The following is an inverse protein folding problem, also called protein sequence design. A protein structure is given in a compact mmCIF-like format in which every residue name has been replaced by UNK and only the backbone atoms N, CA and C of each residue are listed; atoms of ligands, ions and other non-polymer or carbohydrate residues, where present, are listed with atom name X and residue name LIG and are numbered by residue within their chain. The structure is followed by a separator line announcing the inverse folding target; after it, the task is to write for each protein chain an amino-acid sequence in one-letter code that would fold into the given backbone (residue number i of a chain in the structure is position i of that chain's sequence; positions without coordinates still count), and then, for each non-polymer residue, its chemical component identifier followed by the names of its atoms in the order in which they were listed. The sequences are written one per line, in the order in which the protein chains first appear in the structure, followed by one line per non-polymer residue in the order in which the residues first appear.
data_IF_822712756924
#
_entry.id   IF_822712756924
#
_cell.length_a   1.000
_cell.length_b   1.000
_cell.length_c   1.000
_cell.angle_alpha   90.00
_cell.angle_beta   90.00
_cell.angle_gamma   90.00
#
_symmetry.space_group_name_H-M   'P 1'
#
loop_
_entity.id
_entity.type
_entity.pdbx_description
1 polymer ?
#
# COMPACT_ATOMS: atom_id res chain seq x y z
N UNK A 1 1.46 -8.43 -22.50
CA UNK A 1 1.97 -9.01 -21.70
C UNK A 1 3.16 -8.26 -20.80
N UNK A 2 3.66 -8.46 -19.86
CA UNK A 2 4.50 -8.19 -18.84
C UNK A 2 3.50 -6.80 -17.65
N UNK A 3 2.35 -6.86 -17.94
CA UNK A 3 2.04 -5.66 -17.59
C UNK A 3 0.83 -6.13 -16.43
N UNK A 4 0.45 -7.66 -16.51
CA UNK A 4 -0.70 -7.92 -15.43
C UNK A 4 -0.20 -7.65 -14.10
N UNK A 5 -1.26 -7.33 -13.08
CA UNK A 5 -1.14 -6.92 -11.90
C UNK A 5 -2.40 -5.87 -10.89
N UNK A 6 -2.45 -6.01 -9.96
CA UNK A 6 -3.21 -4.86 -9.17
C UNK A 6 -3.28 -3.31 -9.43
N UNK A 7 -3.97 -2.64 -9.77
CA UNK A 7 -3.77 -0.88 -10.09
C UNK A 7 -5.14 -0.56 -9.66
N UNK A 8 -5.37 0.73 -9.65
CA UNK A 8 -6.22 1.56 -9.26
C UNK A 8 -6.17 2.79 -9.82
N UNK A 9 -7.79 3.34 -9.64
CA UNK A 9 -7.83 4.58 -10.20
C UNK A 9 -8.43 5.81 -9.06
N UNK A 10 -7.77 7.07 -8.79
CA UNK A 10 -8.41 8.44 -8.31
C UNK A 10 -8.12 9.25 -8.86
N UNK A 11 -9.02 10.49 -8.43
CA UNK A 11 -8.62 11.52 -8.92
C UNK A 11 -7.05 11.82 -8.75
N UNK A 12 -6.53 12.80 -9.07
CA UNK A 12 -4.97 13.85 -9.21
C UNK A 12 -5.49 15.20 -9.55
N UNK A 13 -6.32 16.19 -9.03
CA UNK A 13 -6.48 17.60 -9.44
C UNK A 13 -5.72 18.19 -8.40
N UNK A 14 -4.95 19.18 -8.85
CA UNK A 14 -4.38 20.00 -8.34
C UNK A 14 -5.16 20.98 -6.90
N UNK A 15 -4.32 20.59 -5.84
CA UNK A 15 -4.85 21.22 -4.44
C UNK A 15 -6.25 20.52 -3.91
N UNK A 16 -7.00 19.41 -4.51
CA UNK A 16 -7.95 18.76 -4.13
C UNK A 16 -8.03 17.30 -4.14
N UNK A 17 -7.16 16.17 -4.86
CA UNK A 17 -6.77 15.05 -4.55
C UNK A 17 -7.35 14.19 -3.07
N UNK A 18 -7.01 14.87 -2.22
CA UNK A 18 -7.12 14.40 -0.88
C UNK A 18 -8.61 14.59 -0.54
N UNK A 19 -9.36 15.32 -1.04
CA UNK A 19 -10.74 15.54 -0.64
C UNK A 19 -11.19 14.94 -1.23
N UNK A 20 -11.45 14.82 -2.85
CA UNK A 20 -11.90 13.47 -3.42
C UNK A 20 -11.73 12.67 -3.37
N UNK A 21 -10.40 12.11 -3.18
CA UNK A 21 -10.28 10.66 -2.57
C UNK A 21 -10.93 10.34 -1.49
N UNK A 22 -10.69 10.93 -0.46
CA UNK A 22 -12.04 11.00 1.44
C UNK A 22 -13.38 10.77 0.85
N UNK A 23 -13.74 11.84 0.03
CA UNK A 23 -15.30 11.97 -0.28
C UNK A 23 -15.80 10.32 -1.28
N UNK A 24 -14.86 9.27 -1.58
CA UNK A 24 -15.30 8.12 -2.03
C UNK A 24 -14.49 8.07 -3.36
N UNK A 25 -14.48 8.19 -4.02
CA UNK A 25 -13.79 7.94 -5.19
C UNK A 25 -11.83 7.54 -5.33
N UNK A 26 -12.46 6.63 -5.30
CA UNK A 26 -11.17 5.24 -5.45
C UNK A 26 -11.74 4.10 -6.15
N UNK A 27 -10.90 3.12 -6.72
CA UNK A 27 -11.82 2.36 -7.61
C UNK A 27 -10.78 1.33 -8.20
N UNK A 28 -10.78 -0.17 -7.76
CA UNK A 28 -9.45 -1.15 -8.51
C UNK A 28 -9.54 -1.18 -9.65
N UNK A 29 -8.73 -1.22 -10.32
CA UNK A 29 -8.19 -2.00 -11.85
C UNK A 29 -7.54 -2.85 -11.88
N UNK A 30 -7.65 -3.92 -12.33
CA UNK A 30 -7.41 -5.21 -12.73
C UNK A 30 -6.84 -5.81 -14.04
N UNK A 31 -5.66 -6.08 -14.16
CA UNK A 31 -5.13 -6.47 -15.75
C UNK A 31 -4.79 -7.53 -15.14
N UNK A 32 -5.45 -8.67 -15.82
CA UNK A 32 -5.15 -10.13 -16.02
C UNK A 32 -4.33 -10.88 -17.20
N UNK A 33 -3.21 -11.42 -16.59
CA UNK A 33 -2.49 -12.03 -17.36
C UNK A 33 -3.68 -13.04 -18.40
N UNK A 34 -3.09 -13.43 -19.69
CA UNK A 34 -3.64 -14.32 -20.69
C UNK A 34 -3.93 -16.11 -19.83
N UNK A 35 -2.37 -16.01 -19.72
CA UNK A 35 -2.07 -17.18 -18.33
C UNK A 35 -1.63 -17.20 -17.42
N UNK A 36 -3.01 -16.89 -16.52
CA UNK A 36 -2.03 -16.72 -14.53
C UNK A 36 -1.70 -17.95 -13.99
N UNK A 37 -0.40 -18.27 -13.28
CA UNK A 37 0.12 -19.33 -12.63
C UNK A 37 -0.33 -19.89 -11.63
N UNK A 38 -1.74 -18.83 -11.19
CA UNK A 38 -2.24 -18.98 -9.95
C UNK A 38 -3.51 -20.32 -10.19
N UNK A 39 -3.34 -20.98 -9.41
CA UNK A 39 -4.51 -21.67 -9.66
C UNK A 39 -6.16 -21.14 -8.96
N UNK A 40 -6.77 -21.07 -10.47
CA UNK A 40 -7.86 -20.27 -10.33
C UNK A 40 -9.17 -21.12 -9.11
N UNK A 41 -9.01 -22.13 -8.59
CA UNK A 41 -9.84 -22.66 -7.84
C UNK A 41 -9.55 -21.98 -6.59
N UNK A 42 -8.39 -21.39 -6.50
CA UNK A 42 -7.72 -20.29 -5.29
C UNK A 42 -8.96 -18.84 -5.30
N UNK A 43 -9.14 -19.02 -6.29
CA UNK A 43 -10.78 -17.55 -6.90
C UNK A 43 -9.92 -15.96 -6.94
N UNK A 44 -10.38 -15.06 -6.99
CA UNK A 44 -9.68 -14.09 -7.28
C UNK A 44 -10.54 -12.82 -6.64
N UNK A 45 -10.51 -12.55 -4.81
CA UNK A 45 -10.89 -11.44 -4.15
C UNK A 45 -10.16 -10.66 -3.95
N UNK A 46 -10.96 -9.38 -3.96
CA UNK A 46 -10.66 -7.97 -4.19
C UNK A 46 -10.89 -7.68 -2.99
N UNK A 47 -10.01 -6.74 -2.18
CA UNK A 47 -9.98 -6.39 -1.00
C UNK A 47 -9.46 -4.80 -0.84
N UNK A 48 -10.43 -3.76 -1.11
CA UNK A 48 -10.27 -2.61 -1.22
C UNK A 48 -10.37 -1.71 -0.10
N UNK A 49 -9.49 -1.23 1.15
CA UNK A 49 -9.18 -0.92 2.29
C UNK A 49 -9.47 0.91 2.04
N UNK A 50 -10.54 1.31 2.29
CA UNK A 50 -10.78 3.33 2.56
C UNK A 50 -10.96 3.46 3.60
N UNK A 51 -11.09 4.67 4.03
CA UNK A 51 -11.54 5.08 5.53
C UNK A 51 -12.96 6.05 5.34
N UNK A 52 -13.36 6.22 6.46
CA UNK A 52 -14.66 7.50 6.14
C UNK A 52 -14.17 8.04 7.57
N UNK A 53 -14.37 9.07 7.16
CA UNK A 53 -14.57 9.88 8.95
C UNK A 53 -16.27 10.81 8.74
N UNK A 54 -17.12 10.60 9.39
CA UNK A 54 -18.10 11.32 9.44
C UNK A 54 -18.97 11.89 10.83
N UNK A 55 -19.54 13.47 10.94
CA UNK A 55 -19.82 14.17 11.93
C UNK A 55 -21.21 13.65 12.02
N UNK A 56 -21.29 14.32 13.20
CA UNK A 56 -22.71 13.38 13.87
C UNK A 56 -24.27 13.65 13.08
N UNK A 57 -24.39 14.78 12.41
CA UNK A 57 -25.00 14.31 11.20
C UNK A 57 -25.01 13.96 9.84
N UNK A 58 -24.21 12.98 10.16
CA UNK A 58 -23.81 11.97 8.81
C UNK A 58 -23.13 12.31 7.47
N UNK A 59 -22.37 13.97 7.60
CA UNK A 59 -21.79 14.80 6.58
C UNK A 59 -20.55 14.17 6.98
N UNK A 60 -19.81 14.11 5.74
CA UNK A 60 -18.30 13.81 5.70
C UNK A 60 -17.54 15.67 5.97
N UNK A 61 -16.69 16.20 7.12
CA UNK A 61 -15.79 16.84 7.45
C UNK A 61 -14.67 17.35 6.88
N UNK A 62 -14.48 18.29 6.39
CA UNK A 62 -13.47 19.56 6.00
C UNK A 62 -12.13 18.53 6.51
N UNK A 63 -10.92 18.46 6.17
CA UNK A 63 -9.49 18.38 6.92
C UNK A 63 -9.60 19.17 8.35
N UNK A 64 -9.07 18.82 9.59
CA UNK A 64 -8.94 19.58 10.43
C UNK A 64 -6.83 20.11 9.95
N UNK A 65 -6.11 20.69 11.07
CA UNK A 65 -5.31 21.10 10.86
C UNK A 65 -4.09 19.93 11.09
N UNK A 66 -4.74 19.22 11.93
CA UNK A 66 -3.93 17.66 12.04
C UNK A 66 -4.24 16.60 10.98
N UNK A 67 -5.22 17.10 9.52
CA UNK A 67 -5.32 16.49 8.47
C UNK A 67 -4.33 16.51 7.49
N UNK A 68 -4.48 17.82 7.55
CA UNK A 68 -3.20 18.60 6.62
C UNK A 68 -2.01 18.44 7.15
N UNK A 69 -1.65 18.14 8.29
CA UNK A 69 -0.17 17.50 9.00
C UNK A 69 0.08 15.90 8.76
N UNK A 70 -0.52 15.50 8.80
CA UNK A 70 -0.41 14.08 9.01
C UNK A 70 -1.08 13.15 8.02
N UNK A 71 -1.73 13.58 7.34
CA UNK A 71 -2.49 13.20 6.50
C UNK A 71 -3.76 12.56 7.01
N UNK A 72 -5.26 12.35 6.42
CA UNK A 72 -6.36 12.51 6.84
C UNK A 72 -6.31 10.81 7.09
N UNK A 73 -6.93 10.34 8.80
CA UNK A 73 -7.34 9.06 8.63
C UNK A 73 -8.74 9.33 9.55
N UNK A 74 -9.46 8.10 8.55
CA UNK A 74 -11.15 8.12 8.37
C UNK A 74 -11.47 6.94 9.83
N UNK A 75 -12.60 7.63 10.54
CA UNK A 75 -12.85 6.54 11.51
C UNK A 75 -13.40 5.06 12.30
N UNK A 76 -13.53 5.28 10.31
CA UNK A 76 -14.41 3.88 10.09
C UNK A 76 -13.29 3.25 8.90
N UNK A 77 -12.49 2.37 9.01
CA UNK A 77 -11.91 1.30 8.21
C UNK A 77 -12.79 0.93 7.31
N UNK A 78 -12.84 0.38 6.04
CA UNK A 78 -13.88 -0.12 5.24
C UNK A 78 -13.07 -1.05 4.12
N UNK A 79 -13.74 -2.53 3.84
CA UNK A 79 -13.21 -3.23 3.25
C UNK A 79 -14.44 -3.10 1.86
N UNK A 80 -13.81 -3.10 1.00
CA UNK A 80 -14.92 -2.77 -0.34
C UNK A 80 -16.48 -1.79 0.23
N UNK A 81 -16.41 -1.05 0.96
CA UNK A 81 -17.25 0.28 1.25
C UNK A 81 -17.85 -0.43 2.60
N UNK A 82 -17.52 -1.68 3.34
CA UNK A 82 -18.64 -2.21 3.96
C UNK A 82 -17.66 -2.15 5.83
N UNK A 83 -17.55 -2.28 6.60
CA UNK A 83 -17.32 -2.39 7.83
C UNK A 83 -17.10 -3.71 8.36
N UNK A 84 -15.85 -4.47 8.27
CA UNK A 84 -16.08 -5.72 8.58
C UNK A 84 -16.63 -7.13 8.11
N UNK A 85 -16.88 -7.01 6.84
CA UNK A 85 -17.43 -7.52 6.01
C UNK A 85 -17.21 -9.21 5.93
N UNK A 86 -17.92 -10.08 5.88
CA UNK A 86 -17.30 -11.50 5.93
C UNK A 86 -17.31 -12.36 4.50
N UNK A 87 -16.61 -13.37 4.82
CA UNK A 87 -16.47 -14.15 3.88
C UNK A 87 -16.20 -15.72 4.36
N UNK A 88 -17.32 -16.48 4.19
CA UNK A 88 -17.46 -17.85 4.30
C UNK A 88 -16.43 -19.27 3.42
N UNK A 89 -15.47 -19.57 3.91
CA UNK A 89 -14.99 -21.05 3.51
C UNK A 89 -14.97 -22.28 3.97
N UNK A 90 -14.43 -23.08 3.74
CA UNK A 90 -14.65 -24.40 3.91
C UNK A 90 -12.97 -24.61 4.47
N UNK A 91 -13.22 -25.32 5.66
CA UNK A 91 -11.54 -25.81 5.91
C UNK A 91 -10.33 -26.51 5.30
N UNK A 92 -9.88 -26.05 4.68
CA UNK A 92 -8.27 -26.26 4.49
C UNK A 92 -8.56 -25.70 3.03
N UNK A 93 -9.52 -24.33 2.74
CA UNK A 93 -9.42 -23.79 1.51
C UNK A 93 -8.51 -22.88 1.04
N UNK A 94 -8.12 -22.55 0.04
CA UNK A 94 -7.24 -21.06 -0.08
C UNK A 94 -7.93 -20.17 -0.83
N UNK A 95 -7.18 -18.94 -0.77
CA UNK A 95 -7.36 -18.04 -1.20
C UNK A 95 -6.68 -16.39 -1.69
N UNK A 96 -6.98 -16.16 -2.82
CA UNK A 96 -6.18 -15.32 -3.45
C UNK A 96 -6.66 -13.96 -3.20
N UNK A 97 -5.88 -13.26 -2.64
CA UNK A 97 -6.81 -12.06 -1.99
C UNK A 97 -6.18 -10.63 -2.79
N UNK A 98 -6.53 -9.80 -3.45
CA UNK A 98 -5.80 -8.67 -4.19
C UNK A 98 -5.77 -7.51 -2.86
N UNK A 99 -5.01 -6.96 -2.37
CA UNK A 99 -5.10 -5.82 -1.28
C UNK A 99 -5.02 -4.54 -1.52
N UNK A 100 -5.74 -3.40 -1.70
CA UNK A 100 -5.42 -2.26 -1.95
C UNK A 100 -5.44 -0.89 -1.14
N UNK A 101 -4.66 -0.55 -0.47
CA UNK A 101 -4.68 0.56 0.42
C UNK A 101 -4.25 1.65 -0.39
N UNK A 102 -6.25 2.14 -0.44
CA UNK A 102 -6.93 3.32 -1.39
C UNK A 102 -6.96 4.15 -0.36
N UNK A 103 -6.00 4.31 1.16
CA UNK A 103 -6.81 5.65 1.99
C UNK A 103 -5.79 6.55 1.57
N UNK A 104 -6.40 7.85 2.68
CA UNK A 104 -5.77 8.85 2.25
C UNK A 104 -3.83 8.82 2.73
N UNK A 105 -4.07 8.35 4.21
CA UNK A 105 -3.02 8.24 5.03
C UNK A 105 -2.90 7.24 5.89
N UNK A 106 -3.54 6.24 5.87
CA UNK A 106 -3.46 5.57 6.88
C UNK A 106 -2.54 3.78 6.73
N UNK A 107 -1.42 3.70 7.35
CA UNK A 107 -1.19 2.65 6.90
C UNK A 107 -1.28 1.32 7.82
N UNK A 108 -1.39 0.31 6.55
CA UNK A 108 -1.62 -0.88 7.26
C UNK A 108 -1.27 -1.79 7.62
N UNK A 109 -0.86 -2.46 8.53
CA UNK A 109 0.43 -3.44 9.26
C UNK A 109 -0.36 -4.65 9.37
N UNK A 110 -0.79 -5.46 8.54
CA UNK A 110 -2.01 -6.35 8.12
C UNK A 110 -1.48 -8.00 8.80
N UNK A 111 -2.06 -8.63 9.71
CA UNK A 111 -2.07 -9.75 10.40
C UNK A 111 -3.22 -10.60 9.93
N UNK A 112 -3.26 -12.18 10.07
CA UNK A 112 -4.11 -12.64 10.02
C UNK A 112 -4.29 -13.49 11.59
N UNK A 113 -4.98 -13.21 11.84
CA UNK A 113 -5.52 -14.88 13.28
C UNK A 113 -5.80 -15.68 12.85
N UNK A 114 -4.89 -16.95 12.17
CA UNK A 114 -5.02 -17.89 12.23
C UNK A 114 -5.66 -18.90 10.80
N UNK A 115 -4.84 -17.75 9.90
CA UNK A 115 -4.48 -18.13 8.43
C UNK A 115 -3.46 -17.98 8.38
N UNK A 116 -2.42 -18.90 7.43
CA UNK A 116 -1.18 -18.78 6.97
C UNK A 116 -1.22 -17.86 5.84
N UNK A 117 -0.56 -16.91 4.98
CA UNK A 117 -0.59 -15.97 4.07
C UNK A 117 1.07 -16.08 3.24
N UNK A 118 0.35 -16.41 2.02
CA UNK A 118 2.10 -16.28 1.45
C UNK A 118 1.88 -15.05 0.09
N UNK A 119 2.70 -14.37 0.26
CA UNK A 119 3.20 -12.80 -0.78
C UNK A 119 3.26 -13.46 -2.10
N UNK A 120 1.97 -13.31 -3.16
CA UNK A 120 2.35 -13.62 -4.57
C UNK A 120 2.52 -12.54 -5.33
N UNK A 121 2.27 -11.41 -5.05
CA UNK A 121 2.75 -9.82 -6.12
C UNK A 121 2.30 -8.86 -5.41
N UNK A 122 3.28 -7.59 -6.18
CA UNK A 122 3.09 -6.75 -5.72
C UNK A 122 2.32 -6.11 -6.38
N UNK A 123 2.45 -4.37 -6.73
CA UNK A 123 1.89 -3.32 -7.60
C UNK A 123 2.00 -3.67 -8.89
N UNK A 124 3.25 -4.44 -9.03
CA UNK A 124 3.54 -4.66 -10.71
C UNK A 124 3.20 -5.89 -11.24
N UNK A 125 2.83 -6.89 -10.13
CA UNK A 125 1.99 -7.93 -10.76
C UNK A 125 2.99 -8.93 -9.60
N UNK A 126 2.88 -10.35 -10.37
CA UNK A 126 3.98 -11.68 -9.20
C UNK A 126 4.85 -11.41 -9.14
N UNK A 127 5.52 -11.56 -8.16
CA UNK A 127 6.58 -12.45 -7.78
C UNK A 127 7.27 -13.46 -8.13
N UNK A 128 8.75 -13.31 -8.44
CA UNK A 128 9.11 -14.53 -9.26
C UNK A 128 8.58 -15.57 -8.14
N UNK A 129 8.68 -15.69 -7.19
CA UNK A 129 8.36 -16.90 -6.65
C UNK A 129 7.51 -16.96 -4.46
N UNK A 130 6.66 -17.65 -4.46
CA UNK A 130 5.62 -17.17 -3.50
C UNK A 130 6.71 -16.73 -2.11
N UNK A 131 6.57 -16.10 -1.01
CA UNK A 131 7.14 -15.51 -0.25
C UNK A 131 6.22 -15.67 0.92
N UNK A 132 6.61 -16.62 2.23
CA UNK A 132 5.56 -16.68 3.40
C UNK A 132 5.98 -15.35 4.21
N UNK A 133 5.21 -14.58 4.85
CA UNK A 133 5.21 -13.65 5.44
C UNK A 133 3.58 -14.13 7.00
N UNK A 134 4.34 -13.63 8.05
CA UNK A 134 3.65 -13.43 9.10
C UNK A 134 2.52 -11.94 9.06
N UNK A 135 3.34 -10.75 9.20
CA UNK A 135 2.51 -9.49 9.00
C UNK A 135 3.06 -8.74 7.41
N UNK A 136 2.29 -7.91 7.32
CA UNK A 136 2.53 -6.88 6.14
C UNK A 136 2.25 -5.78 6.02
N UNK A 137 3.25 -5.01 5.81
CA UNK A 137 2.98 -3.50 6.31
C UNK A 137 2.53 -3.02 4.58
N UNK A 138 1.46 -2.41 4.12
CA UNK A 138 0.62 -2.03 3.23
C UNK A 138 0.53 -0.51 3.16
N UNK A 139 1.30 0.15 2.89
CA UNK A 139 1.35 1.76 2.76
C UNK A 139 0.62 2.28 2.00
N UNK A 140 0.04 3.36 2.01
CA UNK A 140 -1.32 4.47 1.29
C UNK A 140 -0.69 4.03 -0.03
N UNK A 141 -1.57 3.95 -1.19
CA UNK A 141 -1.45 3.41 -2.64
C UNK A 141 -0.61 2.32 -2.78
N UNK A 142 0.14 1.84 -1.88
CA UNK A 142 0.42 0.29 -2.50
C UNK A 142 -0.41 -0.48 -2.37
N UNK A 143 -0.51 -1.90 -3.61
CA UNK A 143 -1.22 -3.01 -3.75
C UNK A 143 -0.26 -4.18 -3.43
N UNK A 144 -0.84 -5.52 -3.01
CA UNK A 144 -0.09 -6.63 -2.62
C UNK A 144 -0.78 -7.67 -2.90
N UNK A 145 -0.80 -9.40 -3.75
CA UNK A 145 -1.51 -10.28 -3.74
C UNK A 145 -0.68 -10.90 -2.87
N UNK A 146 -1.83 -11.92 -2.36
CA UNK A 146 -1.71 -13.00 -1.80
C UNK A 146 -2.71 -14.09 -1.62
N UNK A 147 -2.14 -15.52 -1.21
CA UNK A 147 -2.53 -16.66 -0.76
C UNK A 147 -2.72 -16.81 0.49
N UNK A 148 -4.09 -16.64 1.06
CA UNK A 148 -4.21 -17.26 2.47
C UNK A 148 -4.80 -18.76 2.44
N UNK A 149 -4.35 -19.45 3.18
CA UNK A 149 -4.68 -20.86 3.77
C UNK A 149 -5.48 -20.64 5.33
N UNK A 150 -6.67 -21.38 5.16
CA UNK A 150 -7.43 -21.31 6.17
C UNK A 150 -8.08 -23.07 6.78
N UNK A 151 -6.85 -23.58 7.48
CA UNK A 151 -6.85 -24.42 7.81
C UNK A 151 -7.38 -25.00 8.90
N UNK A 152 -8.28 -24.21 9.51
CA UNK A 152 -9.06 -24.58 11.49
C UNK A 152 -9.85 -24.14 10.61
N UNK A 153 -11.31 -24.75 11.87
CA UNK A 153 -12.67 -24.06 11.42
C UNK A 153 -12.76 -22.65 12.58
N UNK A 154 -14.30 -22.01 12.58
CA UNK A 154 -14.57 -20.69 13.16
C UNK A 154 -13.96 -19.87 12.83
N UNK A 155 -14.09 -18.58 13.56
CA UNK A 155 -14.06 -17.22 12.98
C UNK A 155 -12.35 -16.79 12.64
N UNK A 156 -11.75 -16.39 11.80
CA UNK A 156 -10.44 -16.01 11.52
C UNK A 156 -10.60 -14.73 11.48
N UNK A 157 -9.76 -13.86 11.95
CA UNK A 157 -9.64 -12.32 11.29
C UNK A 157 -8.46 -11.74 10.42
N UNK A 158 -8.72 -11.03 10.05
CA UNK A 158 -7.56 -10.01 9.16
C UNK A 158 -7.40 -8.88 10.10
N UNK A 159 -6.43 -8.51 10.97
CA UNK A 159 -6.52 -7.19 11.49
C UNK A 159 -5.57 -6.16 10.89
N UNK A 160 -5.33 -5.22 11.48
CA UNK A 160 -4.33 -4.07 11.61
C UNK A 160 -3.60 -3.91 12.82
N UNK A 161 -2.52 -4.14 13.00
CA UNK A 161 -1.82 -4.15 14.20
C UNK A 161 -1.48 -2.46 14.33
N UNK A 162 -0.16 -2.77 15.22
CA UNK A 162 0.42 -0.88 15.63
C UNK A 162 1.37 -1.24 14.58
N UNK A 163 1.48 0.50 13.63
CA UNK A 163 2.29 0.96 13.37
C UNK A 163 2.87 2.52 13.66
N UNK A 164 3.73 2.71 13.91
CA UNK A 164 4.83 3.78 14.28
C UNK A 164 5.19 4.64 12.75
N UNK A 165 4.71 5.54 12.60
CA UNK A 165 5.24 6.53 11.08
C UNK A 165 5.57 8.10 11.18
N UNK A 166 5.76 7.78 12.77
CA UNK A 166 5.96 9.27 12.94
C UNK A 166 5.16 10.18 12.92
N UNK A 167 3.91 10.24 14.17
CA UNK A 167 2.96 10.73 13.90
C UNK A 167 3.41 12.27 14.62
N UNK A 168 2.63 13.52 14.27
CA UNK A 168 2.92 15.08 15.04
C UNK A 168 1.81 15.07 15.72
N UNK A 169 2.13 15.75 16.74
CA UNK A 169 1.69 16.51 17.73
C UNK A 169 0.36 15.22 18.39
N UNK A 170 -0.52 16.04 19.00
CA UNK A 170 -1.78 15.18 19.65
C UNK A 170 -2.48 14.71 19.04
N UNK A 171 -3.49 13.97 19.35
CA UNK A 171 -4.74 13.32 19.13
C UNK A 171 -4.46 12.63 17.60
N UNK A 172 -2.98 11.65 17.86
CA UNK A 172 -3.17 9.95 17.37
C UNK A 172 -4.26 9.78 17.17
N UNK A 173 -4.91 9.17 16.31
CA UNK A 173 -6.40 7.96 15.97
C UNK A 173 -5.55 6.70 16.54
N UNK A 174 -6.78 5.97 17.54
CA UNK A 174 -6.77 4.86 17.54
C UNK A 174 -6.75 3.85 15.88
N UNK A 175 -5.55 3.99 15.29
CA UNK A 175 -5.11 3.07 14.03
C UNK A 175 -5.11 1.63 14.16
N UNK A 176 -4.84 1.17 15.46
CA UNK A 176 -4.52 -0.55 15.33
C UNK A 176 -5.78 -1.50 16.08
N UNK A 177 -5.24 -2.45 16.40
CA UNK A 177 -6.66 -3.30 16.54
C UNK A 177 -7.94 -3.69 16.40
N UNK A 178 -7.98 -2.88 14.79
CA UNK A 178 -9.03 -2.97 14.53
C UNK A 178 -9.56 -4.48 12.83
N UNK A 179 -10.35 -4.89 13.25
CA UNK A 179 -10.84 -6.00 12.48
C UNK A 179 -11.60 -5.57 11.22
N UNK A 180 -10.66 -5.82 9.63
CA UNK A 180 -10.71 -5.18 8.24
C UNK A 180 -11.95 -6.55 7.97
N UNK A 181 -11.62 -7.41 8.14
CA UNK A 181 -12.19 -8.79 7.77
C UNK A 181 -12.23 -9.97 8.45
N UNK A 182 -13.92 -10.48 8.46
CA UNK A 182 -13.86 -11.65 9.33
C UNK A 182 -14.06 -12.64 8.08
N UNK A 183 -13.56 -14.15 8.08
CA UNK A 183 -13.48 -14.89 7.59
C UNK A 183 -14.29 -16.50 8.80
N UNK A 184 -15.22 -16.79 8.04
CA UNK A 184 -16.00 -17.75 8.60
C UNK A 184 -15.95 -19.42 7.81
N UNK A 185 -14.88 -19.69 8.64
CA UNK A 185 -14.23 -21.31 8.25
C UNK A 185 -15.35 -22.15 8.38
N UNK A 186 -15.83 -22.94 7.84
CA UNK A 186 -16.63 -24.67 8.03
C UNK A 186 -15.90 -25.36 8.64
N UNK A 187 -16.46 -26.17 9.12
CA UNK A 187 -16.20 -27.67 9.68
C UNK A 187 -15.82 -28.74 8.58
N UNK A 188 -16.70 -28.09 7.38
CA UNK A 188 -16.72 -29.16 5.74
C UNK A 188 -15.51 -28.78 5.49
N UNK A 189 -14.64 -30.18 5.00
CA UNK A 189 -13.41 -29.96 4.02
C UNK A 189 -13.75 -29.08 2.86
N UNK A 190 -12.75 -28.77 2.35
CA UNK A 190 -12.74 -27.97 0.66
C UNK A 190 -12.18 -28.54 -0.36
N UNK A 191 -12.35 -28.97 -1.25
CA UNK A 191 -11.82 -29.83 -2.32
C UNK A 191 -10.50 -29.23 -2.37
N UNK A 192 -9.64 -30.64 -2.91
CA UNK A 192 -8.06 -30.39 -2.63
C UNK A 192 -7.90 -29.65 -4.27
N UNK A 193 -7.07 -28.87 -3.99
CA UNK A 193 -6.57 -27.97 -5.31
C UNK A 193 -5.61 -28.10 -5.46
N UNK A 194 -4.89 -27.32 -6.36
CA UNK A 194 -3.52 -27.99 -7.10
C UNK A 194 -2.75 -26.87 -5.71
N UNK A 195 -1.58 -27.40 -5.33
CA UNK A 195 -0.29 -26.82 -4.88
C UNK A 195 -0.18 -25.39 -5.88
N UNK A 196 0.52 -24.28 -4.94
CA UNK A 196 1.07 -22.87 -5.28
C UNK A 196 2.01 -23.58 -6.35
N UNK A 197 2.39 -22.91 -7.51
CA UNK A 197 3.84 -23.35 -8.09
C UNK A 197 4.87 -22.39 -7.48
N UNK A 198 6.17 -23.22 -7.14
CA UNK A 198 7.31 -22.28 -6.70
C UNK A 198 7.64 -21.24 -7.80
N UNK A 199 7.84 -21.56 -8.65
CA UNK A 199 8.12 -20.34 -9.65
C UNK A 199 7.08 -19.72 -10.25
N UNK A 200 6.67 -18.43 -10.24
CA UNK A 200 5.28 -17.53 -10.64
C UNK A 200 5.53 -16.86 -12.00
N UNK A 201 6.71 -16.17 -11.94
CA UNK A 201 6.87 -15.88 -13.42
C UNK A 201 8.78 -15.22 -13.50
N UNK A 202 9.24 -14.81 -14.80
CA UNK A 202 10.44 -14.30 -14.68
C UNK A 202 10.40 -12.99 -14.27
N UNK A 203 11.17 -12.11 -13.02
CA UNK A 203 11.73 -11.16 -12.82
C UNK A 203 13.31 -10.67 -13.37
N UNK A 204 13.33 -10.10 -14.47
CA UNK A 204 15.06 -9.44 -14.75
C UNK A 204 15.44 -8.58 -13.84
N UNK A 205 16.44 -8.45 -12.94
CA UNK A 205 17.00 -6.85 -12.72
C UNK A 205 16.85 -6.28 -13.64
N UNK A 206 17.17 -4.95 -13.51
CA UNK A 206 17.21 -4.02 -14.22
C UNK A 206 18.95 -4.24 -14.61
N UNK A 207 19.35 -3.66 -15.57
CA UNK A 207 21.10 -3.64 -16.29
C UNK A 207 21.28 -2.35 -15.47
N UNK A 208 22.75 -2.05 -15.83
CA UNK A 208 23.55 -0.73 -14.79
C UNK A 208 22.81 0.33 -15.18
N UNK A 209 22.29 1.59 -14.28
CA UNK A 209 21.73 2.43 -14.73
C UNK A 209 22.53 3.82 -15.43
N UNK A 210 22.22 4.77 -15.94
CA UNK A 210 22.47 5.43 -17.04
C UNK A 210 23.10 6.65 -16.04
N UNK A 211 22.22 7.14 -15.14
CA UNK A 211 22.52 8.20 -14.11
C UNK A 211 21.58 8.15 -12.24
N UNK A 212 22.28 8.48 -11.78
CA UNK A 212 21.69 7.91 -10.11
C UNK A 212 21.10 9.17 -10.18
N UNK A 213 19.64 9.42 -9.54
CA UNK A 213 19.33 10.66 -9.04
C UNK A 213 18.98 11.02 -7.55
N UNK A 214 18.92 12.00 -6.77
CA UNK A 214 19.06 11.98 -5.22
C UNK A 214 17.36 12.67 -5.44
N UNK A 215 16.32 12.68 -4.49
CA UNK A 215 15.36 13.50 -3.89
C UNK A 215 14.89 13.39 -2.40
N UNK A 216 15.10 14.23 -1.92
CA UNK A 216 15.02 14.37 -0.47
C UNK A 216 13.64 14.87 -0.27
N UNK A 217 12.88 13.97 0.71
CA UNK A 217 12.02 14.71 1.36
C UNK A 217 12.44 15.39 2.71
N UNK A 218 11.47 16.34 2.99
CA UNK A 218 11.70 17.36 3.81
C UNK A 218 10.19 17.80 4.17
N UNK A 219 10.44 18.51 5.46
CA UNK A 219 9.01 19.15 6.39
C UNK A 219 9.79 20.46 6.59
N UNK A 220 8.86 21.20 6.44
CA UNK A 220 9.05 22.79 7.22
C UNK A 220 7.39 23.30 8.15
N UNK A 221 8.05 24.01 9.45
CA UNK A 221 6.89 24.46 9.94
C UNK A 221 7.30 26.06 10.25
N UNK A 222 6.38 26.85 9.93
CA UNK A 222 6.56 28.38 9.85
C UNK A 222 5.40 28.54 10.62
N UNK A 223 6.07 29.68 11.89
CA UNK A 223 4.27 29.99 12.41
C UNK A 223 4.30 31.73 11.67
N UNK A 224 3.35 31.56 10.99
CA UNK A 224 3.02 33.03 10.36
C UNK A 224 1.57 33.79 11.10
N UNK A 225 1.50 35.21 10.96
CA UNK A 225 0.37 36.13 11.82
C UNK A 225 -1.12 35.23 11.12
N UNK A 226 -0.92 34.69 9.92
CA UNK A 226 -2.41 34.13 9.40
C UNK A 226 -2.05 32.21 9.91
N UNK A 227 -1.33 31.69 10.86
CA UNK A 227 -1.25 30.51 11.52
C UNK A 227 -0.25 29.92 11.28
N UNK A 228 -0.21 28.77 12.01
CA UNK A 228 1.08 27.86 10.94
C UNK A 228 1.20 27.45 9.93
N UNK A 229 2.08 27.00 9.07
CA UNK A 229 2.35 27.09 7.46
C UNK A 229 3.54 26.11 7.33
N UNK A 230 2.67 24.69 7.32
CA UNK A 230 3.48 23.30 6.72
C UNK A 230 4.13 23.14 5.46
N UNK A 231 5.34 22.75 4.94
CA UNK A 231 5.73 23.06 3.80
C UNK A 231 6.31 21.51 3.83
N UNK A 232 5.57 20.80 2.74
CA UNK A 232 6.03 19.56 2.81
C UNK A 232 6.69 19.29 1.02
N UNK A 233 7.85 18.72 1.08
CA UNK A 233 8.84 19.50 -0.34
C UNK A 233 9.73 18.34 -0.50
N UNK A 234 9.93 18.22 -2.10
CA UNK A 234 10.72 17.47 -2.50
C UNK A 234 12.17 18.26 -3.42
N UNK A 235 13.63 17.84 -2.63
CA UNK A 235 14.58 18.67 -2.86
C UNK A 235 14.39 20.04 -2.59
N UNK A 236 13.62 20.35 -1.14
CA UNK A 236 13.49 21.80 -1.11
C UNK A 236 12.65 22.65 -1.34
N UNK A 237 11.67 22.11 -2.28
CA UNK A 237 10.68 22.61 -2.84
C UNK A 237 9.23 21.92 -3.24
N UNK A 238 8.27 23.16 -2.99
CA UNK A 238 6.57 22.81 -3.15
C UNK A 238 6.17 22.09 -4.90
N UNK A 239 5.34 21.44 -5.06
CA UNK A 239 5.18 21.42 -6.53
C UNK A 239 4.66 22.79 -6.84
N UNK A 240 5.08 22.87 -8.64
CA UNK A 240 4.85 24.22 -8.94
C UNK A 240 4.14 23.58 -10.42
N UNK A 241 3.29 23.48 -11.76
CA UNK A 241 2.55 23.15 -12.42
C UNK A 241 3.65 23.71 -13.60
N UNK A 242 4.07 24.27 -13.58
CA UNK A 242 5.09 25.02 -14.73
C UNK A 242 6.52 24.96 -14.67
N UNK A 243 7.14 23.94 -13.54
CA UNK A 243 8.23 23.91 -13.24
C UNK A 243 8.37 21.82 -13.81
N UNK A 244 9.67 22.17 -14.74
CA UNK A 244 9.91 20.84 -14.80
C UNK A 244 11.39 20.46 -13.87
N UNK A 245 11.27 19.54 -12.95
CA UNK A 245 12.26 19.44 -11.50
C UNK A 245 13.19 18.60 -12.28
N UNK A 246 12.62 17.33 -13.36
CA UNK A 246 13.51 16.60 -13.82
C UNK A 246 13.10 16.43 -15.32
N UNK A 247 13.94 15.84 -15.99
CA UNK A 247 14.20 15.61 -17.45
C UNK A 247 14.77 13.78 -17.61
N UNK A 248 13.99 13.23 -17.91
CA UNK A 248 14.29 11.85 -18.24
C UNK A 248 14.24 11.54 -19.94
N UNK A 249 15.07 10.42 -20.27
CA UNK A 249 15.03 9.76 -21.58
C UNK A 249 14.67 8.61 -21.75
N UNK A 250 13.34 8.49 -22.82
CA UNK A 250 12.48 7.12 -22.52
C UNK A 250 13.43 6.07 -22.82
N UNK A 251 13.33 4.78 -21.98
CA UNK A 251 14.17 3.74 -22.35
C UNK A 251 15.14 3.51 -21.66
N UNK A 252 15.70 4.35 -20.89
CA UNK A 252 16.81 4.63 -20.13
C UNK A 252 16.63 4.10 -18.77
N UNK A 253 17.46 3.16 -18.19
CA UNK A 253 17.81 3.00 -16.62
C UNK A 253 18.26 3.82 -15.67
N UNK A 254 17.23 4.65 -14.54
CA UNK A 254 18.43 5.46 -13.54
C UNK A 254 17.90 4.54 -12.33
N UNK A 255 18.95 4.83 -11.21
CA UNK A 255 18.75 4.86 -9.90
C UNK A 255 18.18 5.91 -9.16
N UNK A 256 17.33 5.97 -8.44
CA UNK A 256 17.12 7.13 -7.87
C UNK A 256 16.62 6.64 -6.25
N UNK A 257 18.14 7.72 -5.90
CA UNK A 257 17.80 7.80 -4.11
C UNK A 257 16.53 8.31 -3.88
N UNK A 258 15.63 7.71 -2.73
CA UNK A 258 14.66 8.79 -1.82
C UNK A 258 15.01 8.62 -0.56
N UNK A 259 15.13 10.14 -0.05
CA UNK A 259 15.83 9.80 0.92
C UNK A 259 14.94 11.05 2.01
N UNK A 260 14.37 10.28 3.29
CA UNK A 260 13.46 10.80 4.24
C UNK A 260 14.52 11.54 5.43
N UNK A 261 14.62 12.67 5.06
CA UNK A 261 14.57 13.54 6.25
C UNK A 261 13.80 14.53 6.74
N UNK A 262 12.49 14.26 6.77
CA UNK A 262 11.36 14.30 7.49
C UNK A 262 10.81 13.50 8.46
N UNK A 263 10.34 14.49 9.62
CA UNK A 263 9.99 13.63 11.02
C UNK A 263 8.78 12.26 11.23
N UNK A 264 8.38 12.23 9.73
CA UNK A 264 7.30 10.81 9.07
C UNK A 264 7.61 10.32 7.92
N UNK A 265 7.28 9.49 8.03
CA UNK A 265 7.09 8.12 7.12
C UNK A 265 6.26 8.74 5.95
N UNK A 266 6.44 8.58 4.66
CA UNK A 266 6.14 9.56 3.14
C UNK A 266 6.28 7.81 2.38
N UNK A 267 5.17 7.43 2.05
CA UNK A 267 5.11 6.38 0.83
C UNK A 267 4.92 7.47 -0.83
N UNK A 268 6.68 7.39 -1.42
CA UNK A 268 6.69 7.74 -2.52
C UNK A 268 6.16 6.87 -3.99
N UNK A 269 5.59 7.67 -4.50
CA UNK A 269 4.75 7.32 -5.98
C UNK A 269 5.45 7.63 -7.11
N UNK A 270 5.77 7.16 -8.26
CA UNK A 270 6.21 7.38 -9.40
C UNK A 270 5.37 7.42 -10.31
N UNK A 271 4.97 8.23 -11.30
CA UNK A 271 3.75 8.06 -12.37
C UNK A 271 4.38 7.28 -13.57
N UNK A 272 3.75 6.85 -14.71
CA UNK A 272 3.86 6.02 -15.66
C UNK A 272 5.19 5.09 -15.92
N UNK A 273 5.58 4.71 -15.19
CA UNK A 273 6.81 3.37 -14.77
C UNK A 273 6.58 2.57 -13.55
N UNK A 274 6.53 1.24 -13.15
CA UNK A 274 7.42 0.44 -12.35
C UNK A 274 9.08 0.44 -12.10
N UNK A 275 9.50 0.02 -10.89
CA UNK A 275 10.66 0.28 -10.45
C UNK A 275 10.92 -0.87 -9.38
N UNK A 276 12.09 -1.45 -9.18
CA UNK A 276 12.66 -2.44 -8.30
C UNK A 276 13.06 -1.56 -7.25
N UNK A 277 12.97 -1.39 -5.96
CA UNK A 277 13.39 -1.53 -4.80
C UNK A 277 14.82 -2.21 -4.57
N UNK A 278 16.34 -1.54 -4.40
CA UNK A 278 17.34 -1.79 -4.68
C UNK A 278 17.71 -2.95 -3.50
N UNK A 279 17.64 -1.54 -2.52
CA UNK A 279 17.90 -1.48 -0.97
C UNK A 279 17.40 -0.52 -0.09
N UNK A 280 17.50 -1.08 1.14
CA UNK A 280 17.21 0.37 2.17
C UNK A 280 18.31 0.66 2.70
N UNK A 281 18.55 2.19 3.34
CA UNK A 281 19.38 2.53 4.78
C UNK A 281 18.76 3.22 5.64
N UNK A 282 19.59 2.85 6.35
CA UNK A 282 19.00 3.42 7.88
C UNK A 282 19.92 2.89 8.75
N UNK A 283 20.30 3.98 9.42
CA UNK A 283 21.15 4.58 10.74
C UNK A 283 22.19 3.61 10.40
N UNK A 284 23.07 4.04 9.11
CA UNK A 284 24.04 3.02 8.80
C UNK A 284 23.96 1.77 8.51
N UNK A 285 23.01 1.35 8.17
CA UNK A 285 22.96 -0.10 7.88
C UNK A 285 22.35 -0.48 6.85
N UNK A 286 22.26 -0.83 5.87
CA UNK A 286 22.31 -1.21 4.44
C UNK A 286 21.00 -2.72 4.52
N UNK A 287 19.89 -2.62 3.94
CA UNK A 287 19.54 -3.78 4.06
C UNK A 287 18.52 -4.02 2.70
N UNK A 288 18.20 -5.53 2.29
CA UNK A 288 17.65 -5.91 0.63
C UNK A 288 16.35 -5.63 1.09
N UNK A 289 15.65 -5.95 -0.16
CA UNK A 289 14.17 -6.61 -0.07
C UNK A 289 13.89 -7.67 -0.37
N UNK A 290 13.03 -8.15 0.48
CA UNK A 290 12.89 -9.89 1.19
C UNK A 290 12.51 -10.62 -0.74
N UNK A 291 12.31 -9.98 -1.72
CA UNK A 291 11.96 -10.00 -2.54
C UNK A 291 12.26 -9.00 -3.89
N UNK A 292 12.24 -9.40 -4.90
CA UNK A 292 12.80 -8.31 -5.99
C UNK A 292 10.94 -8.30 -6.82
N UNK A 293 10.71 -7.09 -6.95
CA UNK A 293 9.20 -6.62 -7.23
C UNK A 293 9.42 -5.68 -8.04
N UNK A 294 8.12 -5.60 -8.93
CA UNK A 294 8.01 -4.21 -9.79
C UNK A 294 6.54 -3.37 -8.66
N UNK A 295 7.11 -2.65 -8.30
CA UNK A 295 6.22 -1.75 -7.47
C UNK A 295 6.42 -0.03 -8.21
N UNK A 296 5.36 0.32 -8.01
CA UNK A 296 5.11 2.26 -8.52
C UNK A 296 4.92 2.70 -7.22
N UNK A 297 4.99 2.09 -6.12
CA UNK A 297 4.67 3.45 -4.99
C UNK A 297 5.97 2.36 -3.65
N UNK A 298 6.54 3.10 -2.59
CA UNK A 298 7.44 2.45 -1.65
C UNK A 298 7.38 3.58 -0.61
N UNK A 299 6.92 2.59 0.63
CA UNK A 299 7.43 3.30 2.07
C UNK A 299 8.68 4.19 2.21
N UNK A 300 9.27 4.99 2.24
CA UNK A 300 10.58 5.48 2.85
C UNK A 300 9.74 6.25 4.57
N UNK A 301 10.92 5.14 5.40
CA UNK A 301 10.55 5.60 6.50
C UNK A 301 10.96 6.72 7.11
N UNK A 302 10.64 7.27 8.20
CA UNK A 302 11.54 8.10 8.73
C UNK A 302 13.25 8.34 9.01
N UNK A 303 14.03 8.91 8.65
CA UNK A 303 15.84 8.63 8.36
C UNK A 303 15.91 7.33 7.53
N UNK A 304 15.46 7.15 6.84
CA UNK A 304 15.44 6.33 5.57
C UNK A 304 15.81 6.70 4.22
N UNK A 305 16.79 5.98 3.24
CA UNK A 305 16.79 6.21 1.59
C UNK A 305 16.87 5.06 1.18
#
# INVERSE_FOLDING_TARGET
EGSAGSYWYHPHPHGKTAEQVYRGLAGAFVVKAKADPIPAEYGDTVLVFTDLRLAADGSIPSNSMSDLMNGRIGDHVLVNGQKNPRLSVAKGAKRRLRLYNATNARFLKLAFDGATITVIGTDGGLLAAPVAADEILLSPGERLELVASFDRPGPITLDTLGYDRGWMGPGRPADAGLTLLTVDVSESEAEAVPQLPARLRSIAPFADPVLTRRLVLTETMAMKPTGMEMGFLINGKAFDMERVDFVARAGEIELWEIVNEADMDHPFHVHGTQFQVVEHERDGAVSKPPYLAWKDTVNVARGET
#
